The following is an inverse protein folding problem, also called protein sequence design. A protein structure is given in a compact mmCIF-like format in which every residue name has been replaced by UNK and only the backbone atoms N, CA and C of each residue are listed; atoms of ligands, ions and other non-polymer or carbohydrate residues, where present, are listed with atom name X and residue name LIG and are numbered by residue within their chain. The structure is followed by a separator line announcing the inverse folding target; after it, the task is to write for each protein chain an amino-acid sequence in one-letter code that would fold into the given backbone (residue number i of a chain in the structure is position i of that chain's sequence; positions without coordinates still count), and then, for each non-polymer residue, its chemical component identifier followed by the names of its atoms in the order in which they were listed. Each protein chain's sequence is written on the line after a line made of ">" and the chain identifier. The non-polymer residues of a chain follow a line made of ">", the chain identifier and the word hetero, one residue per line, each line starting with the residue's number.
data_IF_712774076046
#
_entry.id   IF_712774076046
#
_cell.length_a   1.000
_cell.length_b   1.000
_cell.length_c   1.000
_cell.angle_alpha   90.00
_cell.angle_beta   90.00
_cell.angle_gamma   90.00
#
_symmetry.space_group_name_H-M   'P 1'
#
loop_
_entity.id
_entity.type
_entity.pdbx_description
1 polymer ?
#
# COMPACT_ATOMS: atom_id res chain seq x y z
N UNK A 1 13.84 10.31 30.26
CA UNK A 1 13.46 11.52 29.99
C UNK A 1 13.39 12.17 28.28
N UNK A 2 12.45 11.68 27.27
CA UNK A 2 12.22 11.87 25.87
C UNK A 2 11.97 13.71 25.75
N UNK A 3 12.55 13.85 25.10
CA UNK A 3 12.53 15.22 24.80
C UNK A 3 11.30 15.58 23.89
N UNK A 4 10.47 16.16 24.50
CA UNK A 4 9.20 16.30 24.00
C UNK A 4 9.41 17.18 22.63
N UNK A 5 9.13 16.48 21.24
CA UNK A 5 9.08 17.00 19.80
C UNK A 5 8.40 18.14 19.85
N UNK A 6 8.92 19.53 19.40
CA UNK A 6 8.11 20.61 19.37
C UNK A 6 7.55 20.40 17.89
N UNK A 7 7.96 19.38 17.42
CA UNK A 7 7.44 19.41 15.87
C UNK A 7 5.96 18.92 15.72
N UNK A 8 5.09 19.92 15.24
CA UNK A 8 3.61 19.23 15.40
C UNK A 8 3.08 18.30 14.31
N UNK A 9 4.09 18.07 13.24
CA UNK A 9 4.24 17.18 12.54
C UNK A 9 4.81 15.72 13.00
N UNK A 10 5.30 15.66 13.92
CA UNK A 10 5.89 13.77 14.30
C UNK A 10 4.70 13.26 15.21
N UNK A 11 4.20 13.40 15.82
CA UNK A 11 3.59 12.82 16.16
C UNK A 11 2.48 11.37 15.01
N UNK A 12 2.54 12.36 14.19
CA UNK A 12 1.53 11.32 12.97
C UNK A 12 2.27 10.84 11.94
N UNK A 13 4.20 11.42 11.55
CA UNK A 13 4.73 10.35 11.32
C UNK A 13 5.26 9.31 12.08
N UNK A 14 5.22 9.37 13.28
CA UNK A 14 5.10 8.61 14.44
C UNK A 14 4.66 7.16 14.25
N UNK A 15 3.55 7.83 13.94
CA UNK A 15 2.03 6.81 13.70
C UNK A 15 2.23 5.95 12.99
N UNK A 16 2.40 6.67 11.68
CA UNK A 16 2.65 5.81 10.47
C UNK A 16 3.92 5.25 10.49
N UNK A 17 5.10 5.44 11.07
CA UNK A 17 5.95 4.66 10.88
C UNK A 17 5.70 3.05 11.77
N UNK A 18 5.28 3.22 13.06
CA UNK A 18 4.53 2.48 13.81
C UNK A 18 3.42 1.20 13.21
N UNK A 19 2.47 2.02 12.01
CA UNK A 19 1.87 0.91 11.20
C UNK A 19 2.66 0.09 9.97
N UNK A 20 3.22 1.12 9.25
CA UNK A 20 4.33 0.51 8.73
C UNK A 20 5.47 -1.02 9.34
N UNK A 21 5.74 -0.76 10.55
CA UNK A 21 6.61 -1.40 11.04
C UNK A 21 5.70 -3.24 11.10
N UNK A 22 4.45 -2.66 11.96
CA UNK A 22 3.64 -3.91 12.01
C UNK A 22 3.01 -4.55 10.45
N UNK A 23 2.61 -3.88 9.15
CA UNK A 23 2.65 -4.25 8.14
C UNK A 23 3.91 -5.46 7.72
N UNK A 24 5.33 -4.76 8.29
CA UNK A 24 6.36 -5.30 7.03
C UNK A 24 6.65 -6.24 8.57
N UNK A 25 5.92 -6.32 9.63
CA UNK A 25 6.28 -7.94 10.61
C UNK A 25 5.54 -8.46 9.75
N UNK A 26 4.40 -8.39 9.55
CA UNK A 26 3.03 -9.20 9.02
C UNK A 26 3.79 -10.44 7.74
N UNK A 27 4.08 -8.93 6.89
CA UNK A 27 4.40 -9.74 5.72
C UNK A 27 5.88 -10.63 5.82
N UNK A 28 6.80 -10.40 6.69
CA UNK A 28 8.13 -10.92 6.96
C UNK A 28 7.82 -12.54 7.80
N UNK A 29 7.15 -12.49 8.44
CA UNK A 29 6.28 -13.52 9.08
C UNK A 29 5.24 -14.67 8.39
N UNK A 30 4.38 -13.65 7.69
CA UNK A 30 4.08 -14.56 6.54
C UNK A 30 4.79 -15.59 5.69
N UNK A 31 6.00 -14.83 4.84
CA UNK A 31 6.15 -15.33 4.19
C UNK A 31 7.37 -16.26 4.98
N UNK A 32 7.99 -16.17 5.69
CA UNK A 32 8.68 -17.25 7.01
C UNK A 32 8.02 -18.72 6.88
N UNK A 33 6.40 -18.42 7.38
CA UNK A 33 5.57 -19.59 7.84
C UNK A 33 5.60 -20.10 6.48
N UNK A 34 5.12 -19.49 5.71
CA UNK A 34 4.74 -20.37 4.22
C UNK A 34 6.20 -20.55 3.48
N UNK A 35 6.68 -20.44 3.73
CA UNK A 35 8.51 -21.17 3.12
C UNK A 35 8.96 -22.05 3.93
N UNK A 36 8.49 -22.34 5.40
CA UNK A 36 8.63 -23.19 6.63
C UNK A 36 7.87 -24.35 6.15
N UNK A 37 6.78 -23.71 5.55
CA UNK A 37 5.26 -24.91 5.27
C UNK A 37 5.99 -25.81 4.02
N UNK A 38 6.48 -24.99 2.77
CA UNK A 38 6.89 -25.44 1.69
C UNK A 38 8.02 -26.60 2.16
N UNK A 39 8.94 -26.19 3.48
CA UNK A 39 9.95 -27.15 3.27
C UNK A 39 9.26 -28.22 4.04
N UNK A 40 8.35 -28.36 5.23
CA UNK A 40 7.94 -29.17 5.38
C UNK A 40 7.13 -30.69 4.48
N UNK A 41 6.72 -30.18 3.61
CA UNK A 41 5.82 -30.73 2.23
C UNK A 41 6.70 -31.09 1.57
N UNK A 42 7.76 -30.72 1.15
CA UNK A 42 8.67 -30.96 -0.15
C UNK A 42 8.66 -32.46 -0.25
N UNK A 43 8.77 -33.27 1.08
CA UNK A 43 9.10 -34.87 1.68
C UNK A 43 8.05 -35.26 1.69
N UNK A 44 6.64 -34.72 1.06
CA UNK A 44 5.35 -35.43 1.61
C UNK A 44 4.57 -36.51 0.15
N UNK A 45 4.81 -37.11 -0.21
CA UNK A 45 4.38 -37.82 -1.53
C UNK A 45 2.79 -36.87 -2.17
N UNK A 46 3.61 -36.78 -3.41
CA UNK A 46 2.53 -36.00 -4.27
C UNK A 46 0.78 -36.32 -4.15
N UNK A 47 0.74 -37.74 -3.97
CA UNK A 47 -0.58 -38.08 -3.80
C UNK A 47 -1.35 -37.89 -2.43
N UNK A 48 -0.60 -37.60 -1.48
CA UNK A 48 -1.52 -37.13 0.09
C UNK A 48 -1.15 -35.55 0.36
N UNK A 49 -1.10 -34.72 -0.92
CA UNK A 49 -0.83 -33.47 -0.83
C UNK A 49 -2.60 -32.79 -1.81
N UNK A 50 -3.15 -32.46 -1.03
CA UNK A 50 -4.48 -32.25 -1.43
C UNK A 50 -5.37 -30.68 -0.42
N UNK A 51 -5.34 -29.74 -0.75
CA UNK A 51 -6.24 -28.72 -0.53
C UNK A 51 -7.46 -28.60 -1.14
N UNK A 52 -8.71 -28.51 -0.65
CA UNK A 52 -9.79 -28.54 -1.21
C UNK A 52 -10.91 -27.39 -0.43
N UNK A 53 -11.35 -26.80 -1.65
CA UNK A 53 -12.59 -25.86 -0.96
C UNK A 53 -13.63 -25.98 -1.43
N UNK A 54 -14.62 -25.79 -1.01
CA UNK A 54 -16.20 -25.38 -1.31
C UNK A 54 -16.69 -24.43 -0.90
N UNK A 55 -17.48 -23.59 -1.07
CA UNK A 55 -18.34 -22.60 -1.22
C UNK A 55 -19.96 -23.51 -1.00
N UNK A 56 -20.02 -23.46 0.27
CA UNK A 56 -21.54 -23.78 0.60
C UNK A 56 -22.23 -22.77 1.51
N UNK A 57 -23.54 -22.63 0.77
CA UNK A 57 -24.36 -21.55 1.23
C UNK A 57 -25.82 -22.28 2.11
N UNK A 58 -26.26 -21.02 2.10
CA UNK A 58 -28.37 -21.66 2.16
C UNK A 58 -29.06 -21.25 1.96
N UNK A 59 -30.80 -20.80 1.86
CA UNK A 59 -31.21 -19.69 1.75
C UNK A 59 -31.70 -19.75 3.59
N UNK A 60 -31.47 -18.32 3.82
CA UNK A 60 -31.46 -17.70 5.18
C UNK A 60 -32.98 -16.89 5.30
N UNK A 61 -33.82 -17.45 4.15
CA UNK A 61 -35.28 -16.83 4.15
C UNK A 61 -36.26 -18.48 4.07
N UNK A 62 -35.39 -19.52 3.80
CA UNK A 62 -36.11 -21.11 3.82
C UNK A 62 -36.48 -21.95 4.62
N UNK A 63 -36.96 -23.26 4.12
CA UNK A 63 -37.25 -23.80 5.22
C UNK A 63 -36.19 -24.09 6.07
N UNK A 64 -36.46 -24.56 7.13
CA UNK A 64 -35.35 -25.42 8.28
C UNK A 64 -35.91 -27.35 8.52
N UNK A 65 -34.86 -27.79 8.46
CA UNK A 65 -35.16 -28.75 9.20
C UNK A 65 -35.16 -28.53 10.63
N UNK A 66 -36.48 -28.18 11.27
CA UNK A 66 -36.64 -28.28 12.89
C UNK A 66 -35.73 -27.19 13.36
N UNK A 67 -35.26 -26.16 12.73
CA UNK A 67 -34.48 -24.57 13.32
C UNK A 67 -33.12 -24.96 12.59
N UNK A 68 -32.93 -26.43 11.93
CA UNK A 68 -31.24 -26.31 11.32
C UNK A 68 -31.27 -25.90 9.93
N UNK A 69 -30.16 -25.09 9.13
CA UNK A 69 -29.72 -24.96 7.98
C UNK A 69 -29.67 -25.86 7.17
N UNK A 70 -30.69 -25.79 5.76
CA UNK A 70 -30.39 -26.78 4.88
C UNK A 70 -29.54 -25.82 4.12
N UNK A 71 -28.14 -27.15 3.84
CA UNK A 71 -26.96 -26.26 3.27
C UNK A 71 -26.90 -26.62 2.02
N UNK A 72 -26.69 -26.00 0.99
CA UNK A 72 -26.65 -26.43 -0.42
C UNK A 72 -25.24 -26.02 -1.36
N UNK A 73 -24.59 -27.05 -1.87
CA UNK A 73 -22.79 -25.91 -2.71
C UNK A 73 -23.63 -25.42 -4.09
N UNK A 74 -22.34 -24.38 -4.07
CA UNK A 74 -22.96 -23.39 -4.93
C UNK A 74 -22.28 -23.69 -6.36
N UNK A 75 -21.68 -25.03 -6.54
CA UNK A 75 -21.24 -25.46 -7.53
C UNK A 75 -19.62 -24.86 -7.73
N UNK A 76 -19.16 -23.96 -7.05
CA UNK A 76 -17.70 -23.19 -7.18
C UNK A 76 -16.93 -23.92 -6.09
N UNK A 77 -15.85 -24.70 -6.68
CA UNK A 77 -14.88 -25.18 -5.48
C UNK A 77 -13.34 -25.10 -6.01
N UNK A 78 -12.44 -24.70 -5.13
CA UNK A 78 -10.94 -24.52 -5.52
C UNK A 78 -10.25 -26.15 -4.75
N UNK A 79 -9.70 -26.61 -5.87
CA UNK A 79 -8.62 -27.77 -5.54
C UNK A 79 -7.11 -27.42 -5.92
N UNK A 80 -6.16 -27.24 -4.67
CA UNK A 80 -4.91 -27.34 -4.94
C UNK A 80 -3.86 -28.65 -4.51
N UNK A 81 -3.58 -29.01 -6.04
CA UNK A 81 -3.54 -30.44 -6.14
C UNK A 81 -1.46 -30.55 -5.49
N UNK A 82 -0.58 -31.19 -5.13
CA UNK A 82 0.45 -31.26 -5.32
C UNK A 82 1.51 -30.49 -6.02
N UNK A 83 1.26 -31.04 -7.21
CA UNK A 83 2.45 -30.31 -8.37
C UNK A 83 2.19 -28.62 -8.24
N UNK A 84 0.93 -27.80 -7.90
CA UNK A 84 1.03 -26.38 -7.86
C UNK A 84 1.13 -26.10 -6.48
N UNK A 85 1.22 -26.71 -5.41
CA UNK A 85 1.47 -26.72 -4.26
C UNK A 85 2.08 -25.60 -3.85
N UNK A 86 3.45 -25.46 -4.59
CA UNK A 86 4.81 -24.60 -4.55
C UNK A 86 4.34 -22.93 -5.61
N UNK A 87 3.35 -23.01 -6.06
CA UNK A 87 3.08 -22.02 -7.09
C UNK A 87 1.59 -21.22 -6.04
N UNK A 88 0.76 -22.12 -5.68
CA UNK A 88 -0.37 -21.42 -4.38
C UNK A 88 0.64 -20.87 -3.26
N UNK A 89 1.69 -21.33 -2.95
CA UNK A 89 2.06 -20.42 -1.58
C UNK A 89 2.91 -18.89 -1.73
N UNK A 90 3.65 -19.50 -3.64
CA UNK A 90 4.09 -18.23 -3.76
C UNK A 90 3.28 -16.76 -4.30
N UNK A 91 1.83 -17.48 -4.56
CA UNK A 91 0.63 -16.41 -4.81
C UNK A 91 0.52 -16.13 -3.49
N UNK A 92 0.03 -16.93 -2.46
CA UNK A 92 -0.34 -16.76 -1.23
C UNK A 92 0.48 -15.48 -0.32
N UNK A 93 1.92 -15.85 -0.77
CA UNK A 93 2.66 -14.44 -0.25
C UNK A 93 2.61 -13.70 -1.08
N UNK A 94 2.34 -13.37 -2.47
CA UNK A 94 2.35 -12.71 -3.61
C UNK A 94 1.15 -11.60 -2.80
N UNK A 95 -0.20 -11.96 -2.55
CA UNK A 95 -1.43 -11.43 -2.10
C UNK A 95 -1.26 -10.78 -0.68
N UNK A 96 -0.23 -11.35 0.22
CA UNK A 96 0.02 -10.48 1.32
C UNK A 96 1.09 -9.54 1.37
N UNK A 97 1.57 -9.93 0.10
CA UNK A 97 2.48 -8.41 0.34
C UNK A 97 2.33 -7.32 -0.54
N UNK A 98 0.82 -8.15 -1.70
CA UNK A 98 0.31 -6.75 -2.39
C UNK A 98 -0.60 -6.45 -1.12
N UNK A 99 -1.12 -6.75 -0.17
CA UNK A 99 -2.17 -6.29 0.58
C UNK A 99 -1.67 -5.21 1.41
N UNK A 100 -0.27 -5.54 2.10
CA UNK A 100 1.06 -4.39 2.88
C UNK A 100 0.84 -3.11 2.23
N UNK A 101 1.19 -3.10 0.18
CA UNK A 101 1.09 -2.09 -0.45
C UNK A 101 0.23 -1.34 -0.11
N UNK A 102 -0.99 -1.74 0.04
CA UNK A 102 -2.43 -0.73 -0.35
C UNK A 102 -2.36 -0.53 0.73
N UNK A 103 -2.23 -1.17 2.01
CA UNK A 103 -2.51 -0.59 3.15
C UNK A 103 -1.15 0.42 3.69
N UNK A 104 -0.12 0.17 3.19
CA UNK A 104 1.17 1.13 3.12
C UNK A 104 0.62 2.93 2.99
N UNK A 105 -0.20 2.13 1.29
CA UNK A 105 -0.31 3.60 0.59
C UNK A 105 -1.54 4.33 1.51
N UNK A 106 -2.11 3.35 1.95
CA UNK A 106 -3.50 4.69 2.37
C UNK A 106 -2.93 5.10 3.75
N UNK A 107 -2.36 4.56 4.61
CA UNK A 107 -1.38 5.01 5.73
C UNK A 107 -0.49 6.14 5.37
N UNK A 108 0.31 6.02 4.40
CA UNK A 108 0.66 7.58 3.45
C UNK A 108 0.10 8.31 3.53
N UNK A 109 -1.22 8.38 2.46
CA UNK A 109 -2.15 9.42 2.47
C UNK A 109 -3.03 9.42 3.98
N UNK A 110 -2.96 9.08 4.67
CA UNK A 110 -3.89 9.44 5.94
C UNK A 110 -2.54 10.30 6.48
N UNK A 111 -1.20 10.39 6.29
CA UNK A 111 -0.28 11.16 6.97
C UNK A 111 -0.36 12.31 6.25
N UNK A 112 -0.19 12.25 4.87
CA UNK A 112 -0.46 13.73 4.29
C UNK A 112 -1.58 14.09 4.65
N UNK A 113 -2.53 13.73 4.57
CA UNK A 113 -3.84 14.53 5.10
C UNK A 113 -3.79 15.25 6.13
N UNK A 114 -2.97 14.28 7.35
CA UNK A 114 -2.79 15.25 8.93
C UNK A 114 -1.87 15.70 8.54
N UNK A 115 -0.52 16.21 7.66
CA UNK A 115 0.55 17.11 7.03
C UNK A 115 -0.19 18.54 6.78
N UNK A 116 -1.12 18.54 5.88
CA UNK A 116 -2.19 19.39 5.38
C UNK A 116 -3.10 20.03 6.19
N UNK A 117 -3.55 18.82 7.28
CA UNK A 117 -3.85 19.81 7.97
C UNK A 117 -3.19 20.66 9.23
N UNK A 118 -2.70 20.35 9.97
CA UNK A 118 -1.67 20.83 10.60
C UNK A 118 -0.79 21.98 9.95
N UNK A 119 -0.47 21.60 8.44
CA UNK A 119 -0.15 23.04 8.02
C UNK A 119 -1.22 23.80 8.03
N UNK A 120 -2.09 23.84 7.64
CA UNK A 120 -3.11 24.47 7.99
C UNK A 120 -3.72 25.29 8.95
N UNK A 121 -3.84 24.77 9.65
CA UNK A 121 -3.43 25.32 11.45
C UNK A 121 -2.62 26.84 11.53
N UNK A 122 -1.54 26.00 10.98
CA UNK A 122 0.11 27.04 11.42
C UNK A 122 -0.10 28.34 10.65
N UNK A 123 -0.44 28.08 9.12
CA UNK A 123 -0.64 29.06 8.09
C UNK A 123 -1.84 29.42 7.16
N UNK A 124 -2.52 30.35 8.06
CA UNK A 124 -3.89 31.32 7.32
C UNK A 124 -4.05 31.59 5.35
N UNK A 125 -2.68 31.95 4.72
CA UNK A 125 -2.48 32.26 4.22
C UNK A 125 -2.66 30.81 2.96
N UNK A 126 -1.79 30.11 3.39
CA UNK A 126 -1.92 28.14 2.80
C UNK A 126 -3.70 27.96 3.07
N UNK A 127 -4.45 28.18 4.24
CA UNK A 127 -5.63 27.97 4.60
C UNK A 127 -6.48 28.48 3.59
N UNK A 128 -6.49 29.45 3.34
CA UNK A 128 -7.35 30.50 2.19
C UNK A 128 -6.95 30.09 0.73
N UNK A 129 -5.79 29.81 0.49
CA UNK A 129 -5.36 28.94 -0.87
C UNK A 129 -5.90 28.07 -1.37
N UNK A 130 -5.91 27.29 -0.40
CA UNK A 130 -6.72 25.88 -0.70
C UNK A 130 -7.60 25.75 -0.48
N UNK A 131 -8.71 26.70 0.41
CA UNK A 131 -10.21 26.60 0.50
C UNK A 131 -10.88 27.01 -0.96
N UNK A 132 -11.56 25.97 -1.00
CA UNK A 132 -12.63 26.14 -1.92
C UNK A 132 -14.15 25.73 -1.90
N UNK A 133 -15.02 26.15 -2.61
CA UNK A 133 -16.38 26.14 -2.41
C UNK A 133 -16.74 24.46 -1.84
N UNK A 134 -15.94 23.77 -2.92
CA UNK A 134 -15.87 22.37 -2.73
C UNK A 134 -14.78 21.47 -1.31
N UNK A 135 -13.95 22.50 -0.61
CA UNK A 135 -13.19 21.90 -0.03
C UNK A 135 -12.82 22.83 0.99
N UNK A 136 -13.30 22.61 2.26
CA UNK A 136 -13.08 22.97 3.30
C UNK A 136 -12.22 22.08 4.02
N UNK A 137 -10.52 23.04 4.46
CA UNK A 137 -9.65 22.56 4.81
C UNK A 137 -9.97 22.02 6.81
N UNK A 138 -10.85 22.88 7.32
CA UNK A 138 -11.16 22.24 8.33
C UNK A 138 -12.20 21.16 8.70
N UNK A 139 -12.76 20.48 7.95
CA UNK A 139 -13.50 19.22 7.87
C UNK A 139 -12.84 18.02 7.18
N UNK A 140 -11.86 17.02 7.66
CA UNK A 140 -11.14 16.17 7.71
C UNK A 140 -11.35 15.12 6.53
N UNK A 141 -13.04 14.90 6.47
CA UNK A 141 -14.01 13.91 6.00
C UNK A 141 -13.84 14.14 4.64
N UNK A 142 -13.62 15.55 4.18
CA UNK A 142 -13.13 16.20 2.57
C UNK A 142 -12.34 16.28 2.13
N UNK A 143 -11.41 15.67 2.59
CA UNK A 143 -9.84 15.64 2.15
C UNK A 143 -9.79 14.90 1.01
N UNK A 144 -9.42 15.10 -0.16
CA UNK A 144 -9.39 14.18 -1.11
C UNK A 144 -7.83 12.88 -1.12
N UNK A 145 -7.77 11.67 -1.94
CA UNK A 145 -6.73 11.27 -2.19
C UNK A 145 -6.20 11.26 -3.70
N UNK A 146 -4.96 10.50 -3.49
CA UNK A 146 -4.49 10.29 -5.16
C UNK A 146 -3.82 11.31 -5.78
N UNK A 147 -4.10 12.21 -6.76
CA UNK A 147 -3.35 12.77 -7.44
C UNK A 147 -3.51 14.33 -6.90
N UNK A 148 -4.98 14.30 -6.29
CA UNK A 148 -5.03 15.64 -5.82
C UNK A 148 -4.57 15.84 -4.21
N UNK A 149 -4.78 14.64 -3.02
CA UNK A 149 -3.79 15.00 -2.00
C UNK A 149 -2.29 15.56 -2.68
N UNK A 150 -1.84 14.55 -3.69
CA UNK A 150 -0.12 14.96 -3.73
C UNK A 150 -0.28 16.40 -4.33
N UNK A 151 -1.31 17.23 -4.77
CA UNK A 151 -1.04 18.49 -5.18
C UNK A 151 -1.09 19.44 -4.19
N UNK A 152 -2.24 19.15 -3.16
CA UNK A 152 -2.19 19.78 -1.68
C UNK A 152 -0.31 19.78 -1.45
N UNK A 153 -0.26 18.81 -1.15
CA UNK A 153 1.50 18.17 -0.60
C UNK A 153 2.34 19.69 -1.17
N UNK A 154 2.16 19.35 -2.54
CA UNK A 154 3.18 19.87 -3.60
C UNK A 154 3.14 21.60 -3.23
N UNK A 155 1.77 22.30 -3.10
CA UNK A 155 1.41 23.44 -2.97
C UNK A 155 2.17 23.80 -1.15
N UNK A 156 1.86 22.84 -0.33
CA UNK A 156 2.53 23.01 1.38
C UNK A 156 3.84 23.42 0.98
N UNK A 157 4.83 22.51 0.38
CA UNK A 157 5.67 22.51 0.22
C UNK A 157 7.01 23.28 -0.97
N UNK A 158 6.02 23.56 -1.36
CA UNK A 158 6.10 24.72 -2.47
C UNK A 158 7.45 24.20 -3.56
N UNK A 159 8.33 25.04 -3.72
CA UNK A 159 9.90 24.70 -4.50
C UNK A 159 10.36 24.29 -3.92
N UNK A 160 10.61 23.62 -2.30
CA UNK A 160 11.40 22.59 -1.94
C UNK A 160 11.13 21.37 -2.34
N UNK A 161 9.61 21.29 -2.77
CA UNK A 161 9.37 19.66 -2.89
C UNK A 161 10.05 19.00 -4.22
N UNK A 162 9.91 20.46 -5.16
CA UNK A 162 11.19 19.55 -6.56
C UNK A 162 12.31 19.32 -6.03
N UNK A 163 13.07 20.36 -5.45
CA UNK A 163 14.38 20.54 -5.26
C UNK A 163 14.81 19.07 -4.39
N UNK A 164 13.74 18.50 -3.32
CA UNK A 164 14.54 17.50 -2.87
C UNK A 164 14.07 15.99 -3.62
N UNK A 165 13.12 16.11 -4.88
CA UNK A 165 12.65 15.38 -5.81
C UNK A 165 13.47 15.12 -6.78
N UNK A 166 15.01 16.31 -7.08
CA UNK A 166 16.13 16.41 -8.17
C UNK A 166 17.07 15.98 -7.08
N UNK A 167 17.07 16.27 -5.68
CA UNK A 167 18.48 15.77 -5.33
C UNK A 167 18.52 15.06 -4.29
N UNK A 168 18.01 14.03 -4.50
CA UNK A 168 17.66 12.83 -3.48
C UNK A 168 18.65 11.43 -4.14
N UNK A 169 19.05 10.60 -3.08
CA UNK A 169 20.38 9.78 -3.82
C UNK A 169 19.69 9.02 -4.06
N UNK A 170 18.01 8.43 -4.58
CA UNK A 170 17.99 7.52 -5.35
C UNK A 170 17.44 8.51 -6.86
N UNK A 171 17.32 9.19 -7.20
CA UNK A 171 17.34 9.81 -8.39
C UNK A 171 15.69 9.73 -8.37
N UNK A 172 14.68 9.72 -7.68
CA UNK A 172 13.75 9.23 -7.35
C UNK A 172 12.42 10.67 -7.18
N UNK A 173 11.37 10.77 -8.76
CA UNK A 173 10.87 11.69 -9.53
C UNK A 173 9.80 11.04 -7.92
N UNK A 174 9.66 12.51 -6.62
CA UNK A 174 8.54 12.18 -6.09
C UNK A 174 6.78 11.81 -6.97
N UNK A 175 6.98 12.89 -7.94
CA UNK A 175 5.24 12.75 -8.61
C UNK A 175 5.38 11.33 -9.15
N UNK A 176 6.72 10.87 -9.97
CA UNK A 176 6.33 9.65 -10.38
C UNK A 176 6.58 8.46 -9.70
N UNK A 177 6.95 8.36 -8.39
CA UNK A 177 6.86 7.47 -7.90
C UNK A 177 5.39 7.88 -6.85
N UNK A 178 5.31 8.22 -6.47
CA UNK A 178 3.23 8.80 -5.90
C UNK A 178 2.72 8.05 -6.98
N UNK A 179 2.45 8.39 -8.12
CA UNK A 179 1.60 8.25 -9.20
C UNK A 179 1.53 6.35 -9.73
N UNK A 180 3.15 5.91 -9.53
CA UNK A 180 3.32 4.34 -9.76
C UNK A 180 2.72 3.56 -8.58
N UNK A 181 3.06 4.10 -7.33
CA UNK A 181 2.48 3.36 -6.30
C UNK A 181 0.71 3.45 -6.39
N UNK A 182 0.82 4.14 -6.27
CA UNK A 182 -1.10 4.88 -6.62
C UNK A 182 -1.59 4.08 -7.61
N UNK A 183 -0.95 3.52 -9.08
CA UNK A 183 -1.50 2.92 -9.68
C UNK A 183 -1.36 1.17 -9.20
N UNK A 184 -0.68 0.93 -8.61
CA UNK A 184 -0.10 -0.59 -8.07
C UNK A 184 -1.66 -0.68 -7.35
N UNK A 185 -1.83 0.39 -6.06
CA UNK A 185 -2.53 0.14 -5.13
C UNK A 185 -3.83 -0.03 -5.43
N UNK A 186 -4.23 0.96 -6.45
CA UNK A 186 -5.73 0.84 -7.07
C UNK A 186 -5.55 -0.87 -7.58
N UNK A 187 -5.02 -1.13 -8.28
CA UNK A 187 -5.26 -2.21 -9.26
C UNK A 187 -5.12 -3.63 -8.27
N UNK A 188 -4.19 -3.46 -7.10
CA UNK A 188 -4.92 -4.48 -5.92
C UNK A 188 -5.96 -4.33 -5.31
N UNK A 189 -6.44 -3.25 -5.00
CA UNK A 189 -7.60 -3.11 -4.31
C UNK A 189 -8.76 -3.30 -5.12
N UNK A 190 -8.77 -2.71 -6.66
CA UNK A 190 -10.13 -3.11 -6.93
C UNK A 190 -10.15 -3.94 -8.53
N UNK A 191 -9.21 -4.77 -8.55
CA UNK A 191 -8.88 -5.50 -10.17
C UNK A 191 -7.80 -6.80 -9.73
N UNK A 192 -7.71 -7.09 -8.47
CA UNK A 192 -7.43 -8.74 -7.65
C UNK A 192 -6.07 -8.74 -8.45
N UNK A 193 -5.10 -7.33 -8.45
CA UNK A 193 -3.86 -7.05 -8.81
C UNK A 193 -3.61 -7.12 -10.17
N UNK A 194 -4.40 -7.20 -10.86
CA UNK A 194 -4.38 -6.89 -12.53
C UNK A 194 -4.39 -5.38 -12.89
N UNK A 195 -3.54 -5.24 -13.94
CA UNK A 195 -3.01 -4.01 -14.03
C UNK A 195 -2.81 -4.00 -15.68
N UNK A 196 -3.30 -2.96 -16.36
CA UNK A 196 -3.65 -2.41 -17.75
C UNK A 196 -2.34 -1.36 -18.13
N UNK A 197 -0.80 -2.84 -19.02
CA UNK A 197 0.16 -2.52 -19.27
C UNK A 197 0.63 -0.84 -19.72
N UNK A 198 -0.41 -0.07 -20.07
CA UNK A 198 -0.75 1.61 -20.69
C UNK A 198 -0.74 2.53 -19.46
N UNK A 199 -1.16 1.84 -18.01
CA UNK A 199 -1.25 2.62 -17.15
C UNK A 199 0.31 2.80 -15.99
N UNK A 200 0.97 1.77 -16.21
CA UNK A 200 1.84 1.33 -15.47
C UNK A 200 3.46 1.43 -16.31
N UNK A 201 3.33 1.08 -17.37
CA UNK A 201 4.25 1.79 -18.42
C UNK A 201 4.59 2.36 -19.16
N UNK A 202 3.95 3.52 -19.42
CA UNK A 202 3.37 4.86 -20.18
C UNK A 202 4.99 5.54 -20.45
N UNK A 203 6.08 5.27 -19.74
CA UNK A 203 7.19 5.84 -19.78
C UNK A 203 8.28 4.97 -19.33
N UNK A 204 9.66 5.47 -19.56
CA UNK A 204 10.64 4.52 -18.86
C UNK A 204 11.12 4.91 -17.10
N UNK A 205 10.56 5.71 -16.95
CA UNK A 205 10.30 6.59 -15.57
C UNK A 205 9.21 5.68 -14.59
N UNK A 206 8.18 5.77 -14.91
CA UNK A 206 6.85 4.66 -14.40
C UNK A 206 7.41 3.33 -14.84
N UNK A 207 7.92 2.77 -15.50
CA UNK A 207 8.54 1.35 -15.73
C UNK A 207 9.55 0.98 -14.84
N UNK A 208 10.70 1.66 -14.54
CA UNK A 208 11.53 1.53 -13.87
C UNK A 208 11.48 1.44 -12.24
N UNK A 209 10.60 2.30 -12.34
CA UNK A 209 10.12 2.51 -10.73
C UNK A 209 9.19 1.11 -10.31
N UNK A 210 8.25 0.65 -11.08
CA UNK A 210 7.20 -0.02 -11.30
C UNK A 210 8.22 -1.64 -11.22
N UNK A 211 8.87 -1.61 -11.89
CA UNK A 211 9.77 -2.91 -12.05
C UNK A 211 10.89 -3.19 -10.90
N UNK A 212 10.99 -1.64 -10.25
CA UNK A 212 11.96 -1.42 -9.35
C UNK A 212 11.54 -2.36 -7.82
N UNK A 213 9.89 -2.01 -7.47
CA UNK A 213 8.97 -2.65 -6.80
C UNK A 213 8.33 -3.63 -6.57
N UNK A 214 8.06 -4.31 -8.00
CA UNK A 214 7.30 -5.29 -8.49
C UNK A 214 7.64 -5.92 -9.57
N UNK A 215 7.17 -7.11 -9.70
CA UNK A 215 7.42 -7.98 -10.58
C UNK A 215 5.96 -7.83 -11.40
N UNK A 216 5.61 -8.15 -12.63
CA UNK A 216 4.93 -8.48 -13.89
C UNK A 216 4.69 -9.74 -14.21
N UNK A 217 3.31 -10.38 -13.95
CA UNK A 217 3.15 -11.98 -14.79
C UNK A 217 2.38 -11.28 -16.23
N UNK A 218 2.83 -11.59 -17.42
CA UNK A 218 1.98 -11.54 -18.67
C UNK A 218 0.23 -12.23 -17.95
N UNK A 219 -1.01 -11.63 -18.40
CA UNK A 219 -2.19 -12.15 -18.32
C UNK A 219 -2.92 -12.56 -19.53
N UNK A 220 -2.83 -10.90 -20.78
CA UNK A 220 -3.26 -10.98 -22.03
C UNK A 220 -1.92 -9.74 -22.56
N UNK A 221 -2.47 -9.68 -23.90
CA UNK A 221 -1.64 -8.64 -24.64
C UNK A 221 -1.36 -7.23 -23.74
N UNK A 222 -2.25 -6.77 -23.30
CA UNK A 222 -2.68 -5.54 -22.72
C UNK A 222 -2.49 -5.56 -21.51
N UNK A 223 -2.97 -7.01 -20.35
CA UNK A 223 -2.75 -6.65 -18.99
C UNK A 223 -1.61 -7.82 -18.42
N UNK A 224 -1.34 -7.31 -17.21
CA UNK A 224 -0.23 -7.91 -16.33
C UNK A 224 -1.21 -8.46 -15.05
N UNK A 225 -0.69 -8.88 -14.16
CA UNK A 225 -0.67 -9.46 -12.93
C UNK A 225 0.24 -9.14 -12.09
N UNK A 226 -0.04 -8.24 -10.70
CA UNK A 226 1.21 -7.99 -10.27
C UNK A 226 1.60 -9.05 -9.24
N UNK A 227 2.79 -9.36 -9.06
CA UNK A 227 3.40 -9.84 -8.32
C UNK A 227 4.61 -9.50 -7.43
N UNK A 228 4.62 -9.64 -6.16
CA UNK A 228 5.19 -8.95 -5.26
C UNK A 228 5.85 -10.51 -4.62
N UNK A 229 7.00 -10.44 -3.90
CA UNK A 229 7.85 -10.81 -2.99
C UNK A 229 8.06 -9.97 -2.05
N UNK A 230 8.74 -10.34 -0.66
CA UNK A 230 8.70 -10.26 0.53
C UNK A 230 10.14 -9.08 0.80
N UNK A 231 11.19 -9.60 -0.52
CA UNK A 231 12.19 -8.32 -0.61
C UNK A 231 11.59 -7.13 -1.77
N UNK A 232 11.16 -7.28 -2.17
CA UNK A 232 10.39 -6.16 -3.04
C UNK A 232 9.41 -5.22 -1.77
N UNK A 233 8.47 -5.89 -1.05
CA UNK A 233 7.85 -4.97 -0.56
C UNK A 233 8.62 -4.49 0.71
N UNK A 234 9.71 -5.14 1.28
CA UNK A 234 10.49 -4.68 2.24
C UNK A 234 11.04 -3.25 1.39
N UNK A 235 11.81 -3.41 0.57
CA UNK A 235 12.65 -2.36 -0.31
C UNK A 235 11.29 -1.26 -0.49
N UNK A 236 10.19 -1.71 -0.84
CA UNK A 236 9.05 -0.33 -0.91
C UNK A 236 8.92 0.62 0.27
N UNK A 237 8.62 -0.69 1.56
CA UNK A 237 8.46 0.14 2.73
C UNK A 237 9.17 1.30 2.63
N UNK A 238 10.37 0.50 2.53
CA UNK A 238 11.65 1.58 3.14
C UNK A 238 11.47 2.95 2.52
N UNK A 239 11.20 3.08 1.04
CA UNK A 239 11.08 3.72 0.05
C UNK A 239 9.83 4.95 0.71
N UNK A 240 8.90 4.13 0.83
CA UNK A 240 7.89 4.68 1.33
C UNK A 240 7.78 5.80 2.69
N UNK A 241 8.62 5.24 3.11
CA UNK A 241 8.82 5.73 4.74
C UNK A 241 9.80 7.08 4.26
N UNK A 242 10.40 6.49 3.53
CA UNK A 242 11.79 7.84 3.57
C UNK A 242 11.37 8.67 2.95
N UNK A 243 10.02 8.63 1.53
CA UNK A 243 9.39 9.93 1.00
C UNK A 243 8.78 10.34 1.91
N UNK A 244 7.99 9.87 3.17
CA UNK A 244 7.07 10.80 4.17
C UNK A 244 8.06 11.36 4.63
N UNK A 245 9.27 10.98 5.17
CA UNK A 245 10.31 11.50 6.01
C UNK A 245 10.70 12.72 4.80
N UNK A 246 10.75 13.14 3.56
CA UNK A 246 11.08 14.10 2.79
C UNK A 246 9.97 15.21 3.01
N UNK A 247 8.82 14.40 2.96
CA UNK A 247 7.93 15.92 3.03
C UNK A 247 7.77 16.06 4.57
N UNK A 248 7.65 15.44 5.65
CA UNK A 248 8.43 15.71 6.73
C UNK A 248 8.76 17.02 7.38
N UNK A 249 10.21 16.92 6.55
CA UNK A 249 11.30 17.63 6.73
C UNK A 249 11.11 18.56 5.98
N UNK A 250 10.90 18.66 5.05
CA UNK A 250 9.91 19.95 4.14
C UNK A 250 9.47 21.09 4.97
N UNK A 251 8.18 20.44 5.60
CA UNK A 251 6.95 21.08 6.10
C UNK A 251 7.72 21.43 7.53
N UNK A 252 8.63 20.51 8.30
CA UNK A 252 9.36 21.26 9.45
C UNK A 252 10.47 22.35 9.41
N UNK A 253 11.13 22.20 8.31
CA UNK A 253 12.12 23.08 7.94
C UNK A 253 11.65 24.65 7.92
N UNK A 254 10.41 24.60 7.28
CA UNK A 254 9.99 25.96 6.76
C UNK A 254 8.92 26.83 7.97
N UNK A 255 8.94 26.18 8.96
CA UNK A 255 8.41 26.33 10.33
C UNK A 255 9.19 26.55 11.25
N UNK A 256 10.52 26.19 10.60
CA UNK A 256 11.67 26.11 11.69
C UNK A 256 11.69 25.31 13.22
N UNK A 257 11.15 24.09 12.69
CA UNK A 257 10.79 22.77 13.94
C UNK A 257 12.18 22.25 13.76
N UNK A 258 12.57 21.46 14.69
CA UNK A 258 13.72 20.29 14.57
C UNK A 258 12.76 19.00 13.57
N UNK A 259 13.56 18.27 12.42
CA UNK A 259 13.59 17.65 11.90
C UNK A 259 14.28 16.40 12.06
N UNK A 260 15.47 16.53 12.62
CA UNK A 260 16.25 15.27 13.16
C UNK A 260 15.65 14.38 14.36
N UNK A 261 15.59 13.17 13.69
CA UNK A 261 14.98 11.96 14.37
C UNK A 261 16.25 11.70 15.19
N UNK A 262 16.20 11.83 16.57
CA UNK A 262 17.46 11.43 17.39
C UNK A 262 17.19 9.83 18.57
#
# INVERSE_FOLDING_TARGET
>A
MTAKCDNLYYPDLRKFYERLIVLRHNAYFMNNMMNATLKKYSNVPPEHLISASALIISDITGETDNGWELNFHTGVSKTVLAKEFNNEVSRLISIECCYVLAQSFEALEKLFKNFIYEKCKLDNLFFEVIKTEKFNPQDRSNYPGGDSLLKLIRKATKEDFNKYSESNNYKLKFSVFWKTISELRHAITHSQNIIKKEKIFKSKDYTNIARHFASFSPITQNEVEIVLDYKKIDRLLKSIAEFAFQVFKILSKEKGFKWKMS
#
